data_IF_904661759347
#
_entry.id   IF_904661759347
#
_cell.length_a   1.000
_cell.length_b   1.000
_cell.length_c   1.000
_cell.angle_alpha   90.00
_cell.angle_beta   90.00
_cell.angle_gamma   90.00
#
_symmetry.space_group_name_H-M   'P 1'
#
loop_
_entity.id
_entity.type
_entity.pdbx_description
1 polymer ?
#
# COMPACT_ATOMS: atom_id res chain seq x y z
N UNK A 1 -8.14 32.81 17.23
CA UNK A 1 -8.63 30.92 17.09
C UNK A 1 -7.54 30.69 15.76
N UNK A 2 -6.75 29.42 15.81
CA UNK A 2 -6.19 28.73 13.92
C UNK A 2 -7.67 28.70 13.46
N UNK A 3 -7.92 29.06 12.42
CA UNK A 3 -9.23 28.51 11.09
C UNK A 3 -9.00 27.16 10.92
N UNK A 4 -10.07 26.48 10.82
CA UNK A 4 -10.20 25.47 10.11
C UNK A 4 -9.76 25.48 8.73
N UNK A 5 -9.49 24.29 8.25
CA UNK A 5 -9.41 24.15 6.75
C UNK A 5 -9.14 22.64 6.33
N UNK A 6 -9.64 22.54 5.03
CA UNK A 6 -10.00 21.30 4.01
C UNK A 6 -8.41 20.40 3.82
N UNK A 7 -8.25 19.05 4.86
CA UNK A 7 -7.05 18.74 4.62
C UNK A 7 -7.71 17.00 4.57
N UNK A 8 -6.34 16.30 3.32
CA UNK A 8 -6.29 14.93 2.87
C UNK A 8 -5.00 14.56 3.80
N UNK A 9 -4.75 13.93 4.72
CA UNK A 9 -3.77 13.23 5.61
C UNK A 9 -3.12 12.05 5.57
N UNK A 10 -2.03 11.46 5.95
CA UNK A 10 -1.86 10.34 6.12
C UNK A 10 -0.98 9.95 7.45
N UNK A 11 -1.87 8.88 8.71
CA UNK A 11 -1.10 8.52 9.55
C UNK A 11 -0.72 7.00 9.42
N UNK A 12 0.38 6.81 10.04
CA UNK A 12 1.28 5.38 10.19
C UNK A 12 1.84 5.37 11.14
N UNK A 13 1.63 4.09 12.09
CA UNK A 13 2.51 3.06 12.64
C UNK A 13 3.43 1.75 12.24
N UNK A 14 4.76 2.09 12.31
CA UNK A 14 5.59 1.15 11.64
C UNK A 14 6.51 0.42 13.11
N UNK A 15 6.67 -0.74 12.91
CA UNK A 15 7.33 -1.59 13.66
C UNK A 15 9.23 -2.38 12.93
N UNK A 16 9.80 -1.79 13.59
CA UNK A 16 11.39 -2.86 13.31
C UNK A 16 11.46 -3.64 14.30
N UNK A 17 11.88 -4.53 13.65
CA UNK A 17 12.59 -5.87 15.26
C UNK A 17 13.87 -5.46 14.55
N UNK A 18 14.98 -5.27 15.86
CA UNK A 18 15.92 -5.83 16.11
C UNK A 18 16.75 -7.11 15.65
N UNK A 19 15.98 -7.73 15.89
CA UNK A 19 16.45 -9.30 15.67
C UNK A 19 16.47 -9.61 14.11
N UNK A 20 15.50 -8.99 13.62
CA UNK A 20 15.40 -10.01 12.41
C UNK A 20 15.61 -8.61 11.16
N UNK A 21 15.45 -7.16 11.65
CA UNK A 21 15.39 -5.79 11.04
C UNK A 21 14.14 -5.83 9.61
N UNK A 22 13.21 -6.65 9.76
CA UNK A 22 12.06 -6.31 8.99
C UNK A 22 10.99 -5.62 9.91
N UNK A 23 10.90 -4.61 9.06
CA UNK A 23 9.97 -3.42 9.46
C UNK A 23 8.58 -3.91 8.78
N UNK A 24 7.51 -3.85 10.08
CA UNK A 24 6.11 -4.07 9.58
C UNK A 24 5.34 -2.77 9.88
N UNK A 25 4.43 -2.63 8.74
CA UNK A 25 3.52 -1.56 8.64
C UNK A 25 2.37 -2.20 9.77
N UNK A 26 2.21 -1.59 10.55
CA UNK A 26 1.13 -1.67 11.99
C UNK A 26 -0.74 -1.11 11.34
N UNK A 27 -0.09 0.17 11.43
CA UNK A 27 -1.13 0.52 10.75
C UNK A 27 -0.56 2.05 9.46
N UNK A 28 -1.85 2.21 8.84
CA UNK A 28 -1.81 3.20 7.41
C UNK A 28 -3.17 3.44 7.65
N UNK A 29 -3.80 4.95 7.84
CA UNK A 29 -4.95 5.50 8.21
C UNK A 29 -4.59 6.45 7.31
N UNK A 30 -5.52 6.89 6.13
CA UNK A 30 -5.70 7.82 5.19
C UNK A 30 -7.16 9.27 6.10
N UNK A 31 -6.70 10.31 7.10
CA UNK A 31 -7.86 11.02 7.30
C UNK A 31 -8.57 12.25 5.92
N UNK A 32 -9.25 12.82 6.20
CA UNK A 32 -9.78 13.54 5.34
C UNK A 32 -10.78 14.62 6.05
N UNK A 33 -10.77 15.79 5.69
CA UNK A 33 -11.63 16.36 6.66
C UNK A 33 -11.29 17.75 7.18
N UNK A 34 -12.41 18.54 7.45
CA UNK A 34 -12.18 19.72 8.30
C UNK A 34 -11.47 19.72 9.29
N UNK A 35 -10.15 20.01 9.24
CA UNK A 35 -9.02 20.29 10.50
C UNK A 35 -8.38 21.24 10.83
N UNK A 36 -8.11 21.76 12.04
CA UNK A 36 -7.17 23.05 12.06
C UNK A 36 -5.70 22.29 12.48
N UNK A 37 -5.49 20.76 12.43
CA UNK A 37 -4.01 20.36 12.95
C UNK A 37 -4.25 18.79 12.37
N UNK A 38 -3.26 18.90 11.80
CA UNK A 38 -3.26 16.85 11.76
C UNK A 38 -2.56 15.93 12.44
N UNK A 39 -1.95 16.84 13.24
CA UNK A 39 -1.18 16.31 14.92
C UNK A 39 -1.43 17.41 15.88
N UNK A 40 -1.73 16.56 16.71
CA UNK A 40 -1.99 17.23 17.98
C UNK A 40 -0.92 16.39 19.21
N UNK A 41 -0.66 17.15 19.64
CA UNK A 41 0.74 16.70 20.73
C UNK A 41 -0.59 16.39 22.23
N UNK A 42 0.02 15.66 23.29
CA UNK A 42 -1.08 15.81 24.67
C UNK A 42 -0.77 17.43 25.17
N UNK A 43 -1.84 17.93 25.76
CA UNK A 43 -2.12 19.25 26.41
C UNK A 43 -0.54 19.68 26.76
N UNK A 44 0.00 20.78 26.86
CA UNK A 44 1.13 21.74 27.15
C UNK A 44 1.58 21.06 29.00
N UNK A 45 0.19 21.35 30.24
CA UNK A 45 0.02 20.70 30.75
C UNK A 45 0.71 19.93 31.46
N UNK A 46 -0.25 18.64 30.63
CA UNK A 46 0.13 17.12 31.30
C UNK A 46 1.39 17.04 30.56
N UNK A 47 2.23 17.19 29.32
CA UNK A 47 3.38 16.85 28.89
C UNK A 47 4.09 17.59 29.91
N UNK A 48 3.92 18.39 31.00
CA UNK A 48 5.23 19.20 31.60
C UNK A 48 4.92 18.96 32.89
N UNK A 49 3.80 17.59 33.17
CA UNK A 49 3.97 17.22 34.44
C UNK A 49 3.91 16.11 34.40
N UNK A 50 4.00 14.88 33.41
CA UNK A 50 3.85 13.51 32.95
C UNK A 50 4.81 13.19 31.87
N UNK A 51 6.31 14.12 31.45
CA UNK A 51 6.60 14.20 29.90
C UNK A 51 6.11 14.06 29.05
N UNK A 52 7.32 13.35 28.21
CA UNK A 52 7.09 13.28 26.99
C UNK A 52 6.59 11.35 26.31
N UNK A 53 6.62 10.90 27.63
CA UNK A 53 6.10 9.63 27.26
C UNK A 53 5.77 8.85 28.52
N UNK A 54 4.40 8.36 28.62
CA UNK A 54 3.75 8.03 29.51
C UNK A 54 3.61 6.26 29.02
N UNK A 55 3.85 5.26 30.43
CA UNK A 55 3.15 3.93 30.00
C UNK A 55 2.11 3.50 31.46
N UNK A 56 1.01 3.23 30.40
CA UNK A 56 -0.05 3.43 31.29
C UNK A 56 -0.29 2.03 30.88
N UNK A 57 -0.36 0.48 31.72
CA UNK A 57 -0.41 -0.89 32.11
C UNK A 57 0.38 -1.32 30.78
N UNK A 58 -0.32 -1.21 29.44
CA UNK A 58 0.18 -2.58 28.32
C UNK A 58 0.16 -1.29 27.43
N UNK A 59 0.21 -0.19 27.86
CA UNK A 59 -0.06 0.83 26.30
C UNK A 59 1.22 2.05 26.82
N UNK A 60 1.92 2.31 25.99
CA UNK A 60 3.05 3.04 25.98
C UNK A 60 2.87 4.52 24.92
N UNK A 61 2.43 5.65 25.38
CA UNK A 61 2.44 6.65 25.01
C UNK A 61 3.11 7.56 24.75
N UNK A 62 3.20 7.92 23.44
CA UNK A 62 4.63 8.76 23.33
C UNK A 62 4.16 10.07 22.44
N UNK A 63 5.29 11.46 22.92
CA UNK A 63 4.21 12.35 21.90
C UNK A 63 5.64 13.69 21.62
N UNK A 64 4.93 14.16 20.73
CA UNK A 64 6.06 15.05 20.00
C UNK A 64 5.63 15.93 20.28
N UNK A 65 6.52 17.41 20.02
CA UNK A 65 6.31 18.82 20.44
C UNK A 65 5.96 19.30 19.17
N UNK A 66 4.13 20.10 19.83
CA UNK A 66 3.73 20.67 18.35
C UNK A 66 3.62 22.14 18.96
N UNK A 67 3.02 22.86 18.16
CA UNK A 67 3.07 24.21 18.17
C UNK A 67 2.64 24.87 19.46
N UNK A 68 1.67 23.85 19.97
CA UNK A 68 0.73 24.45 20.89
C UNK A 68 1.87 24.27 22.78
N UNK A 69 2.76 23.33 22.50
CA UNK A 69 3.97 22.81 23.05
C UNK A 69 4.93 23.30 23.36
N UNK A 70 5.57 23.99 22.16
CA UNK A 70 6.82 24.89 21.50
C UNK A 70 6.44 26.23 21.94
N UNK A 71 5.00 26.93 22.32
CA UNK A 71 4.66 27.92 22.58
C UNK A 71 4.01 28.51 24.18
N UNK A 72 3.93 26.69 24.67
CA UNK A 72 3.45 27.23 26.05
C UNK A 72 4.60 27.36 27.08
N UNK A 73 4.12 28.51 28.12
CA UNK A 73 4.96 28.79 29.21
C UNK A 73 5.67 27.72 29.72
N UNK A 74 4.70 26.79 30.10
CA UNK A 74 5.14 25.38 30.76
C UNK A 74 6.78 24.54 29.87
N UNK A 75 6.81 25.01 29.19
CA UNK A 75 8.11 24.37 27.76
C UNK A 75 9.16 25.42 28.00
N UNK A 76 8.82 26.90 27.92
CA UNK A 76 9.56 27.59 28.08
C UNK A 76 10.61 27.72 29.51
N UNK A 77 9.51 27.56 30.47
CA UNK A 77 9.85 27.50 31.89
C UNK A 77 10.51 25.94 32.36
N UNK A 78 10.66 25.37 31.61
CA UNK A 78 11.26 23.81 31.67
C UNK A 78 12.27 23.32 31.13
N UNK A 79 12.88 24.46 29.87
CA UNK A 79 13.91 24.23 29.01
C UNK A 79 14.74 25.71 28.87
N UNK A 80 16.16 24.95 28.40
CA UNK A 80 17.51 25.99 28.47
C UNK A 80 17.40 26.40 27.01
N UNK A 81 17.51 27.58 26.40
CA UNK A 81 17.51 27.86 24.79
C UNK A 81 18.82 28.13 24.61
N UNK A 82 19.68 27.95 23.12
CA UNK A 82 20.62 28.50 22.81
C UNK A 82 20.78 28.86 21.63
N UNK A 83 21.06 29.94 21.19
CA UNK A 83 21.20 30.01 19.44
C UNK A 83 22.11 29.21 18.79
N UNK A 84 21.96 28.12 17.83
CA UNK A 84 22.98 27.78 16.60
C UNK A 84 22.81 28.37 15.28
N UNK A 85 24.03 28.59 15.13
CA UNK A 85 24.59 29.89 13.73
C UNK A 85 25.44 28.36 12.75
N UNK A 86 24.62 28.26 12.00
CA UNK A 86 25.16 27.07 11.06
C UNK A 86 26.02 28.07 10.12
N UNK A 87 27.52 27.91 10.48
CA UNK A 87 28.47 28.37 9.49
C UNK A 87 28.41 28.02 8.17
N UNK A 88 28.48 29.17 7.22
CA UNK A 88 27.91 28.89 6.04
C UNK A 88 26.62 28.66 5.66
N UNK A 89 25.60 28.79 6.12
CA UNK A 89 24.29 29.32 6.06
C UNK A 89 23.38 30.15 6.47
N UNK A 90 23.13 31.38 6.03
CA UNK A 90 22.81 32.50 5.54
C UNK A 90 21.05 32.29 5.89
N UNK A 91 20.55 31.25 5.13
CA UNK A 91 19.13 30.89 5.12
C UNK A 91 18.13 30.14 6.41
N UNK A 92 19.25 29.78 7.53
CA UNK A 92 18.99 29.19 8.17
C UNK A 92 19.69 29.69 9.63
N UNK A 93 18.56 29.47 11.31
CA UNK A 93 19.10 30.08 12.13
C UNK A 93 18.30 28.65 12.76
N UNK A 94 19.19 27.81 13.85
CA UNK A 94 18.99 26.77 15.02
C UNK A 94 18.57 27.77 16.35
N UNK A 95 17.82 27.23 17.15
CA UNK A 95 17.38 27.29 18.15
C UNK A 95 17.46 26.29 19.16
N UNK A 96 18.70 25.50 19.54
CA UNK A 96 18.48 24.49 20.54
C UNK A 96 18.15 24.79 21.51
N UNK A 97 17.49 23.71 22.17
CA UNK A 97 16.77 23.30 23.78
C UNK A 97 16.89 22.08 24.27
N UNK A 98 17.28 22.17 25.54
CA UNK A 98 17.44 20.79 26.84
C UNK A 98 16.56 21.00 27.93
N UNK A 99 16.34 20.18 28.76
CA UNK A 99 15.66 20.19 29.53
C UNK A 99 16.53 21.01 30.66
N UNK A 100 16.26 22.05 31.42
CA UNK A 100 16.75 22.53 32.47
C UNK A 100 17.30 21.80 33.45
N UNK A 101 16.47 21.20 33.71
CA UNK A 101 17.15 19.78 35.37
C UNK A 101 16.75 18.44 34.56
N UNK A 102 17.75 17.83 35.26
CA UNK A 102 16.93 15.97 34.99
C UNK A 102 16.04 15.80 35.59
N UNK A 103 14.78 15.28 35.09
CA UNK A 103 14.04 14.57 36.47
C UNK A 103 13.56 13.37 36.19
N UNK A 104 13.72 12.52 37.24
CA UNK A 104 13.93 11.54 37.51
C UNK A 104 12.18 10.58 37.15
N UNK A 105 12.78 9.70 36.32
CA UNK A 105 11.12 8.87 35.82
C UNK A 105 10.74 9.60 34.82
N UNK A 106 11.08 10.71 34.45
CA UNK A 106 9.99 12.05 33.13
C UNK A 106 11.04 11.60 32.48
N UNK A 107 10.52 11.20 31.51
CA UNK A 107 11.20 11.35 29.84
C UNK A 107 10.79 12.56 28.83
N UNK A 108 12.01 13.35 28.84
CA UNK A 108 11.97 14.75 28.28
C UNK A 108 12.50 14.97 26.95
N UNK A 109 12.65 15.74 26.15
CA UNK A 109 13.33 16.26 24.65
C UNK A 109 14.50 17.01 25.01
N UNK A 110 15.07 16.98 24.30
CA UNK A 110 16.04 17.65 23.82
C UNK A 110 16.37 17.71 22.60
N UNK A 111 16.20 18.80 21.24
CA UNK A 111 16.66 18.96 20.07
C UNK A 111 16.86 20.23 19.67
N UNK A 112 16.42 20.59 18.20
CA UNK A 112 16.92 21.84 17.83
C UNK A 112 15.33 22.63 16.84
N UNK A 113 15.41 23.77 17.16
CA UNK A 113 14.46 24.93 16.40
C UNK A 113 15.09 25.37 15.16
N UNK A 114 14.80 24.85 14.18
CA UNK A 114 15.20 25.18 12.32
C UNK A 114 14.26 26.41 12.29
N UNK A 115 14.70 27.45 12.36
CA UNK A 115 14.16 28.91 11.50
C UNK A 115 14.72 29.12 10.01
N UNK A 116 14.10 28.88 9.24
CA UNK A 116 14.25 29.71 7.65
C UNK A 116 14.21 31.46 8.10
N UNK A 117 15.13 32.11 7.31
CA UNK A 117 15.45 33.42 7.65
C UNK A 117 14.70 34.31 6.66
N UNK A 118 14.00 33.79 5.84
CA UNK A 118 13.63 34.29 4.40
C UNK A 118 12.36 34.13 4.30
N UNK A 119 10.84 34.46 4.16
CA UNK A 119 10.74 34.87 6.06
C UNK A 119 11.08 34.37 6.72
N UNK A 120 11.03 35.20 7.94
CA UNK A 120 11.35 34.41 9.67
C UNK A 120 10.31 32.96 10.05
N UNK A 121 10.37 31.85 9.80
CA UNK A 121 9.69 31.31 10.05
C UNK A 121 9.87 30.00 10.41
N UNK A 122 9.32 29.11 11.70
CA UNK A 122 9.98 27.96 12.02
C UNK A 122 9.41 26.77 10.65
N UNK A 123 10.55 26.46 10.65
CA UNK A 123 10.27 25.14 9.75
C UNK A 123 10.28 23.73 9.71
N UNK A 124 11.62 23.65 10.87
CA UNK A 124 11.44 21.65 11.15
C UNK A 124 11.69 21.86 12.63
N UNK A 125 11.53 21.03 13.60
CA UNK A 125 12.27 20.73 14.74
C UNK A 125 12.40 19.13 14.79
N UNK A 126 13.97 19.37 15.02
CA UNK A 126 14.41 17.81 15.28
C UNK A 126 14.94 17.48 16.79
N UNK A 127 14.42 16.08 17.46
CA UNK A 127 13.96 16.03 18.70
C UNK A 127 14.85 14.52 19.01
N UNK A 128 14.73 14.69 20.27
CA UNK A 128 15.71 12.83 20.67
C UNK A 128 14.78 12.80 22.55
N UNK A 129 14.33 11.68 22.47
CA UNK A 129 13.97 11.56 24.05
C UNK A 129 14.69 11.18 24.74
N UNK A 130 14.95 11.87 26.22
CA UNK A 130 16.00 12.08 26.79
C UNK A 130 15.87 11.38 28.36
N UNK A 131 16.36 10.64 29.38
CA UNK A 131 16.08 9.94 30.54
C UNK A 131 15.63 8.86 30.11
N UNK A 132 15.56 8.13 28.70
CA UNK A 132 15.07 6.17 28.49
C UNK A 132 17.08 5.80 28.81
N UNK A 133 16.53 4.28 28.76
CA UNK A 133 17.69 3.20 29.20
C UNK A 133 18.86 3.80 27.93
N UNK A 134 20.57 3.78 28.37
CA UNK A 134 21.29 4.20 27.53
C UNK A 134 21.46 3.41 26.58
N UNK A 135 21.41 1.56 26.48
CA UNK A 135 21.18 0.70 25.15
C UNK A 135 20.25 1.50 24.04
N UNK A 136 19.32 2.76 23.95
CA UNK A 136 18.90 3.22 22.69
C UNK A 136 19.93 4.40 22.43
N UNK A 137 20.25 3.59 20.89
CA UNK A 137 20.88 5.00 20.05
C UNK A 137 19.99 6.12 20.04
N UNK A 138 20.66 7.12 19.73
CA UNK A 138 20.18 8.44 19.44
C UNK A 138 18.98 8.27 18.49
N UNK A 139 19.21 7.53 17.45
CA UNK A 139 18.49 7.81 15.51
C UNK A 139 17.14 7.03 16.06
N UNK A 140 17.44 6.18 17.29
CA UNK A 140 16.45 5.13 17.24
C UNK A 140 15.33 5.76 18.54
N UNK A 141 15.80 6.66 19.24
CA UNK A 141 15.00 7.71 20.22
C UNK A 141 14.42 9.07 19.32
N UNK A 142 14.48 9.14 18.41
CA UNK A 142 14.52 10.66 17.54
C UNK A 142 13.07 10.65 16.70
N UNK A 143 13.17 11.96 16.79
CA UNK A 143 12.00 11.97 15.98
C UNK A 143 11.82 13.65 15.41
N UNK A 144 11.28 14.24 14.54
CA UNK A 144 10.87 15.71 13.90
C UNK A 144 9.47 15.88 13.63
N UNK A 145 9.62 17.47 13.56
CA UNK A 145 8.40 17.71 13.23
C UNK A 145 8.53 18.98 11.78
N UNK A 146 7.89 18.74 11.16
CA UNK A 146 7.89 19.95 10.03
C UNK A 146 6.77 20.84 9.99
N UNK A 147 6.93 22.01 9.77
CA UNK A 147 6.05 23.47 9.58
C UNK A 147 5.75 23.96 8.56
N UNK A 148 4.76 24.05 8.04
CA UNK A 148 4.53 25.17 6.91
C UNK A 148 3.44 26.28 7.16
N UNK A 149 3.22 27.21 6.18
CA UNK A 149 1.89 28.34 6.54
C UNK A 149 1.37 27.94 5.28
N UNK A 150 -0.01 27.33 6.00
CA UNK A 150 -1.19 27.63 4.81
C UNK A 150 -1.95 29.10 4.56
N UNK A 151 -1.82 30.09 3.71
CA UNK A 151 -2.51 31.10 3.34
C UNK A 151 -1.68 32.45 4.62
N UNK A 152 -0.51 32.47 5.05
CA UNK A 152 0.14 33.31 5.87
C UNK A 152 -0.70 33.59 7.15
N UNK A 153 -1.37 31.95 7.55
CA UNK A 153 -2.40 32.62 8.55
C UNK A 153 -1.92 31.43 10.35
N UNK A 154 -1.02 30.84 10.18
CA UNK A 154 -0.42 30.02 11.44
C UNK A 154 0.18 28.86 11.15
N UNK A 155 1.30 28.16 11.84
CA UNK A 155 1.83 26.98 11.71
C UNK A 155 1.30 26.09 11.64
N UNK A 156 1.24 25.41 10.30
CA UNK A 156 0.79 23.80 10.63
C UNK A 156 1.81 22.80 10.19
N UNK A 157 1.33 22.15 11.40
CA UNK A 157 2.46 20.60 11.08
C UNK A 157 1.94 20.15 9.69
N UNK A 158 2.96 20.02 8.45
CA UNK A 158 2.90 19.33 7.74
C UNK A 158 3.43 17.62 7.39
N UNK A 159 4.46 17.33 8.40
CA UNK A 159 4.96 16.09 8.41
C UNK A 159 5.68 15.90 9.62
N UNK A 160 5.58 14.75 10.51
CA UNK A 160 5.98 14.58 11.37
C UNK A 160 6.13 13.04 11.63
N UNK A 161 7.17 12.88 12.56
CA UNK A 161 7.89 11.37 12.89
C UNK A 161 8.35 11.29 14.62
N UNK A 162 7.88 10.32 14.85
CA UNK A 162 8.65 9.73 16.14
C UNK A 162 9.05 8.31 15.88
N UNK A 163 10.27 7.93 16.38
CA UNK A 163 10.90 6.56 16.83
C UNK A 163 11.36 6.39 18.06
N UNK A 164 10.71 5.37 18.59
CA UNK A 164 10.86 5.20 19.99
C UNK A 164 11.69 3.41 20.07
N UNK A 165 12.36 2.94 20.95
CA UNK A 165 12.91 2.26 21.44
C UNK A 165 11.83 1.31 22.11
N UNK A 166 11.35 0.13 21.95
CA UNK A 166 10.92 -0.86 22.70
C UNK A 166 12.00 -1.79 23.54
N UNK A 167 12.07 -1.67 24.90
CA UNK A 167 12.78 -2.44 25.96
C UNK A 167 12.06 -3.50 26.21
N UNK A 168 12.97 -4.63 26.23
CA UNK A 168 12.52 -5.72 26.76
C UNK A 168 13.50 -6.13 28.06
N UNK A 169 13.34 -6.02 29.16
CA UNK A 169 13.65 -6.86 30.60
C UNK A 169 14.43 -8.19 30.55
N UNK A 170 15.55 -8.42 30.18
CA UNK A 170 16.13 -9.89 30.14
C UNK A 170 16.69 -10.47 31.56
N UNK A 171 15.72 -11.33 32.36
CA UNK A 171 16.51 -12.22 33.13
C UNK A 171 17.87 -12.49 33.21
N UNK A 172 18.56 -12.43 34.72
CA UNK A 172 19.70 -13.02 34.67
C UNK A 172 19.90 -14.75 33.77
N UNK A 173 21.14 -14.26 32.87
CA UNK A 173 21.36 -15.60 32.13
C UNK A 173 22.41 -16.69 32.97
N UNK A 174 21.88 -18.15 32.98
CA UNK A 174 23.26 -18.80 34.08
C UNK A 174 23.69 -19.37 32.68
N UNK A 175 25.10 -19.03 33.18
CA UNK A 175 26.53 -18.87 32.11
C UNK A 175 27.20 -19.94 32.69
N UNK A 176 27.63 -21.19 32.35
CA UNK A 176 27.87 -22.33 32.43
C UNK A 176 28.97 -22.25 31.95
N UNK A 177 30.68 -21.93 32.66
CA UNK A 177 31.83 -22.11 32.19
C UNK A 177 32.17 -22.72 33.06
N UNK A 178 32.79 -23.76 32.35
CA UNK A 178 33.49 -25.06 33.26
C UNK A 178 32.88 -26.09 34.43
N UNK A 179 32.36 -26.23 34.02
CA UNK A 179 31.42 -26.79 35.57
C UNK A 179 30.78 -25.90 36.92
N UNK A 180 31.55 -24.39 36.89
CA UNK A 180 30.72 -23.62 37.24
C UNK A 180 29.64 -22.87 37.01
N UNK A 181 28.50 -23.21 37.28
CA UNK A 181 27.45 -22.07 37.43
C UNK A 181 27.65 -20.56 37.61
N UNK A 182 27.84 -19.54 36.57
CA UNK A 182 27.73 -18.64 37.42
C UNK A 182 26.59 -17.84 36.80
N UNK A 183 25.85 -17.41 37.31
CA UNK A 183 24.61 -16.11 37.13
C UNK A 183 25.26 -15.01 36.35
N UNK A 184 25.54 -14.95 35.86
CA UNK A 184 25.38 -13.07 34.79
C UNK A 184 24.35 -12.11 36.11
N UNK A 185 25.79 -11.67 36.74
CA UNK A 185 24.86 -10.23 37.10
C UNK A 185 24.12 -9.28 36.15
N UNK A 186 22.94 -9.31 36.62
CA UNK A 186 21.85 -7.91 36.44
C UNK A 186 20.86 -8.17 35.69
N UNK A 187 20.13 -7.54 35.50
CA UNK A 187 18.89 -8.36 33.92
C UNK A 187 19.25 -6.58 33.74
N UNK A 188 19.28 -7.20 32.15
CA UNK A 188 19.82 -6.82 30.98
C UNK A 188 18.68 -6.00 30.50
N UNK A 189 18.39 -4.78 30.31
CA UNK A 189 17.49 -4.24 29.28
C UNK A 189 18.34 -3.90 27.98
N UNK A 190 17.29 -4.89 27.10
CA UNK A 190 18.18 -4.78 25.45
C UNK A 190 16.68 -3.79 24.67
N UNK A 191 17.00 -3.31 23.71
CA UNK A 191 16.57 -2.92 22.81
C UNK A 191 15.93 -3.84 21.87
N UNK A 192 14.70 -4.48 21.94
CA UNK A 192 13.91 -5.80 21.11
C UNK A 192 13.46 -5.36 19.58
N UNK A 193 12.82 -4.02 19.88
CA UNK A 193 12.25 -3.18 18.83
C UNK A 193 12.54 -1.53 18.35
N UNK A 194 11.86 -0.89 17.28
CA UNK A 194 11.77 0.41 17.52
C UNK A 194 10.75 0.91 16.69
N UNK A 195 9.36 0.96 17.48
CA UNK A 195 8.24 1.76 17.06
C UNK A 195 8.44 3.19 16.41
N UNK A 196 7.77 2.75 14.89
CA UNK A 196 7.71 4.73 14.21
C UNK A 196 6.55 4.79 14.45
N UNK A 197 5.98 6.12 14.88
CA UNK A 197 4.47 6.46 14.30
C UNK A 197 5.27 7.94 13.55
N UNK A 198 4.54 8.24 12.32
CA UNK A 198 4.44 9.59 12.06
C UNK A 198 2.82 9.72 11.25
N UNK A 199 2.93 11.00 10.62
CA UNK A 199 2.03 11.15 9.30
C UNK A 199 2.56 12.78 8.59
N UNK A 200 1.57 12.86 7.97
CA UNK A 200 1.97 13.59 6.31
C UNK A 200 0.63 14.11 5.83
N UNK A 201 0.59 15.76 5.71
CA UNK A 201 0.22 16.23 4.64
C UNK A 201 -0.14 15.90 3.16
N UNK A 202 -1.24 15.34 2.44
CA UNK A 202 -1.19 14.95 1.52
C UNK A 202 -1.74 15.88 0.72
N UNK A 203 -3.03 16.62 0.77
CA UNK A 203 -3.29 17.79 0.28
C UNK A 203 -4.02 19.00 1.70
N UNK A 204 -3.55 20.41 0.94
CA UNK A 204 -4.90 21.25 1.86
C UNK A 204 -5.06 22.09 1.08
N UNK A 205 -6.32 22.37 1.09
CA UNK A 205 -7.10 23.51 0.53
C UNK A 205 -7.67 25.07 1.23
N UNK A 206 -6.69 25.96 0.85
CA UNK A 206 -6.85 27.45 1.61
C UNK A 206 -8.88 27.69 1.41
N UNK A 207 -8.69 28.91 2.03
CA UNK A 207 -10.47 29.78 2.05
C UNK A 207 -10.03 30.61 0.56
N UNK A 208 -8.84 30.81 0.08
CA UNK A 208 -8.51 31.44 -1.28
C UNK A 208 -8.51 29.42 -2.02
N UNK A 209 -9.06 29.83 -4.02
CA UNK A 209 -9.05 28.74 -4.20
C UNK A 209 -7.81 28.23 -4.67
N UNK A 210 -6.48 28.20 -4.06
CA UNK A 210 -5.80 27.84 -3.86
C UNK A 210 -5.08 26.44 -3.18
N UNK A 211 -5.13 25.40 -3.89
CA UNK A 211 -4.79 24.01 -3.26
C UNK A 211 -3.46 24.07 -3.06
N UNK A 212 -2.65 24.25 -2.29
CA UNK A 212 -0.91 23.83 -1.82
C UNK A 212 -1.05 22.70 -1.74
N UNK A 213 -0.68 22.11 -2.99
CA UNK A 213 0.16 20.54 -2.86
C UNK A 213 1.48 21.02 -1.92
N UNK A 214 1.59 20.34 -1.06
CA UNK A 214 2.78 20.27 -0.16
C UNK A 214 3.66 19.39 -1.41
N UNK A 215 4.88 19.49 -1.24
CA UNK A 215 6.06 20.05 -2.44
C UNK A 215 6.58 18.21 -3.17
N UNK A 216 6.47 18.36 -4.35
CA UNK A 216 7.03 17.21 -5.06
C UNK A 216 7.58 15.17 -4.81
N UNK A 217 7.19 15.30 -3.62
CA UNK A 217 7.52 14.16 -2.98
C UNK A 217 6.68 13.20 -3.13
N UNK A 218 5.68 12.96 -4.69
CA UNK A 218 4.61 11.83 -5.05
C UNK A 218 5.61 10.94 -5.44
N UNK A 219 4.95 9.91 -5.49
CA UNK A 219 4.70 8.33 -5.47
C UNK A 219 4.14 7.92 -6.49
N UNK A 220 4.37 7.87 -7.76
CA UNK A 220 4.45 7.46 -9.18
C UNK A 220 4.30 6.54 -9.61
N UNK A 221 3.67 5.43 -10.16
CA UNK A 221 4.04 3.82 -10.64
C UNK A 221 3.89 4.30 -12.41
N UNK A 222 4.77 3.87 -13.29
CA UNK A 222 4.42 3.87 -14.31
C UNK A 222 4.20 2.67 -15.08
N UNK A 223 2.96 2.29 -15.04
CA UNK A 223 2.57 0.64 -15.90
C UNK A 223 2.74 0.74 -16.92
N UNK A 224 3.53 -0.38 -17.81
CA UNK A 224 3.57 -0.13 -19.27
C UNK A 224 3.26 -1.49 -19.73
N UNK A 225 2.44 -1.50 -20.53
CA UNK A 225 2.03 -2.37 -21.26
C UNK A 225 2.12 -2.48 -22.50
N UNK A 226 2.55 -3.68 -23.18
CA UNK A 226 2.43 -3.70 -25.23
C UNK A 226 1.09 -3.66 -25.66
N UNK A 227 0.47 -3.96 -24.85
CA UNK A 227 -0.95 -4.02 -25.19
C UNK A 227 -2.03 -2.92 -24.04
N UNK A 228 -2.53 -1.92 -24.65
CA UNK A 228 -2.78 -0.70 -23.81
C UNK A 228 -3.92 -0.90 -23.38
N UNK A 229 -5.14 -1.41 -24.12
CA UNK A 229 -6.26 -2.28 -23.37
C UNK A 229 -6.17 -2.71 -21.98
N UNK A 230 -4.50 -3.75 -21.69
CA UNK A 230 -4.57 -4.62 -20.26
C UNK A 230 -4.48 -3.62 -19.13
N UNK A 231 -4.81 -2.10 -19.59
CA UNK A 231 -4.21 -1.19 -18.61
C UNK A 231 -5.53 -0.36 -18.05
N UNK A 232 -6.91 -0.73 -18.57
CA UNK A 232 -8.24 0.03 -18.89
C UNK A 232 -8.38 -1.24 -17.22
N UNK A 233 -8.87 -0.24 -15.97
CA UNK A 233 -9.04 -0.68 -14.53
C UNK A 233 -8.27 -0.99 -13.76
N UNK A 234 -7.09 -1.12 -13.94
CA UNK A 234 -6.08 -1.46 -13.49
C UNK A 234 -6.03 -0.40 -12.23
N UNK A 235 -5.40 -0.64 -11.25
CA UNK A 235 -4.93 -0.35 -9.98
C UNK A 235 -4.29 -0.69 -8.93
N UNK A 236 -3.88 -0.43 -8.48
CA UNK A 236 -2.61 -0.67 -7.75
C UNK A 236 -3.19 -0.53 -5.82
N UNK A 237 -3.12 -1.55 -5.28
CA UNK A 237 -2.84 -1.08 -3.60
C UNK A 237 -2.09 -1.44 -2.73
N UNK A 238 -1.87 -1.04 -1.39
CA UNK A 238 -0.43 -0.78 -0.81
C UNK A 238 -0.44 -2.41 -0.07
N UNK A 239 -0.18 -3.59 0.25
CA UNK A 239 -0.19 -4.45 1.26
C UNK A 239 -0.46 -4.52 2.19
N UNK A 240 0.12 -3.31 2.66
CA UNK A 240 0.52 -2.86 4.34
C UNK A 240 -0.72 -1.70 5.25
N UNK A 241 -1.70 -1.30 4.24
CA UNK A 241 -2.98 -0.46 4.28
C UNK A 241 -4.14 -0.70 3.31
N UNK A 242 -4.62 0.28 3.73
CA UNK A 242 -6.10 0.46 2.92
C UNK A 242 -5.75 1.04 1.58
N UNK A 243 -4.79 1.68 1.26
CA UNK A 243 -4.41 2.46 0.39
C UNK A 243 -4.55 2.10 -0.87
N UNK A 244 -5.31 2.42 -1.95
CA UNK A 244 -5.63 1.69 -3.47
C UNK A 244 -5.50 3.28 -4.36
N UNK A 245 -4.35 2.96 -5.27
CA UNK A 245 -5.09 4.28 -6.41
C UNK A 245 -5.23 3.19 -7.76
N UNK A 246 -6.16 4.08 -8.56
CA UNK A 246 -6.52 3.88 -9.96
C UNK A 246 -5.36 4.20 -10.96
N UNK A 247 -5.15 3.61 -11.74
CA UNK A 247 -4.23 3.75 -12.83
C UNK A 247 -5.10 4.49 -13.92
N UNK A 248 -4.81 5.89 -14.12
CA UNK A 248 -4.98 6.77 -15.56
C UNK A 248 -3.96 6.91 -16.27
N UNK A 249 -4.13 6.12 -17.33
CA UNK A 249 -3.23 6.63 -19.08
C UNK A 249 -2.11 5.85 -18.52
N UNK A 250 -2.18 4.59 -17.42
CA UNK A 250 -0.87 3.70 -17.18
C UNK A 250 -0.14 4.44 -16.05
N UNK A 251 -0.67 5.45 -15.65
CA UNK A 251 0.16 6.29 -14.10
C UNK A 251 -1.05 6.29 -12.87
N UNK A 252 0.05 5.42 -11.95
CA UNK A 252 -0.72 4.83 -10.82
C UNK A 252 -0.22 6.25 -10.00
N UNK A 253 -1.24 7.16 -8.97
CA UNK A 253 -0.34 7.85 -8.49
C UNK A 253 -1.05 7.60 -6.96
N UNK A 254 -0.12 7.39 -6.39
CA UNK A 254 -0.37 7.16 -4.76
C UNK A 254 -0.21 8.55 -3.98
N UNK A 255 0.28 9.52 -4.57
CA UNK A 255 0.31 10.89 -3.65
C UNK A 255 1.94 10.78 -3.23
N UNK A 256 1.82 11.21 -1.69
CA UNK A 256 2.93 11.30 -0.91
C UNK A 256 2.31 10.25 -0.04
N UNK A 257 4.10 9.36 0.19
CA UNK A 257 4.20 8.29 0.96
C UNK A 257 5.49 8.54 2.09
N UNK A 258 5.48 8.19 3.02
CA UNK A 258 6.55 7.74 4.16
C UNK A 258 7.27 7.44 4.14
N UNK A 259 8.86 7.30 3.71
CA UNK A 259 9.67 7.21 3.43
C UNK A 259 9.68 5.74 3.91
N UNK A 260 10.73 4.55 3.05
CA UNK A 260 10.76 3.44 3.59
C UNK A 260 10.14 2.32 2.20
N UNK A 261 10.43 1.15 2.40
CA UNK A 261 9.68 -0.22 1.44
C UNK A 261 8.87 -0.55 1.92
N UNK A 262 7.71 -0.26 0.70
CA UNK A 262 6.18 -0.61 0.63
C UNK A 262 5.95 -2.03 -0.59
N UNK A 263 5.51 -2.87 0.11
CA UNK A 263 4.75 -3.93 -0.57
C UNK A 263 3.45 -3.47 -1.55
N UNK A 264 3.66 -3.04 -3.05
CA UNK A 264 2.38 -2.65 -4.01
C UNK A 264 2.12 -4.54 -4.05
N UNK A 265 0.71 -4.32 -4.45
CA UNK A 265 0.27 -5.52 -5.11
C UNK A 265 -1.20 -4.61 -6.21
N UNK A 266 -0.24 -5.20 -7.40
CA UNK A 266 -0.95 -4.55 -8.84
C UNK A 266 -2.59 -5.49 -8.97
N UNK A 267 -3.33 -5.00 -9.55
CA UNK A 267 -4.95 -5.43 -9.73
C UNK A 267 -5.11 -5.35 -11.25
N UNK A 268 -5.38 -6.10 -12.17
CA UNK A 268 -5.52 -6.05 -13.83
C UNK A 268 -6.64 -6.45 -13.90
N UNK A 269 -8.08 -6.22 -14.15
CA UNK A 269 -9.38 -6.40 -14.35
C UNK A 269 -9.11 -7.68 -15.39
N UNK A 270 -8.27 -7.56 -16.30
CA UNK A 270 -7.64 -8.74 -17.52
C UNK A 270 -7.37 -9.91 -16.88
N UNK A 271 -6.00 -9.62 -16.32
CA UNK A 271 -5.30 -10.94 -15.53
C UNK A 271 -5.88 -11.43 -14.75
N UNK A 272 -7.21 -10.54 -13.88
CA UNK A 272 -7.96 -11.26 -12.74
C UNK A 272 -8.73 -12.02 -13.21
N UNK A 273 -8.92 -11.96 -14.56
CA UNK A 273 -10.34 -12.93 -15.66
C UNK A 273 -9.46 -14.27 -16.35
N UNK A 274 -8.19 -14.05 -16.23
CA UNK A 274 -7.23 -14.84 -16.50
C UNK A 274 -6.62 -15.42 -15.40
N UNK A 275 -7.09 -15.46 -14.17
CA UNK A 275 -6.88 -16.39 -12.86
C UNK A 275 -5.27 -16.03 -12.61
N UNK A 276 -4.74 -15.20 -13.44
CA UNK A 276 -3.33 -14.84 -13.21
C UNK A 276 -2.94 -14.25 -11.69
N UNK A 277 -2.00 -14.56 -11.09
CA UNK A 277 -1.66 -14.49 -10.24
C UNK A 277 -1.36 -13.04 -9.63
N UNK A 278 -1.71 -12.20 -9.03
CA UNK A 278 -1.68 -11.02 -8.66
C UNK A 278 -0.05 -10.34 -8.44
N UNK A 279 0.42 -9.75 -9.23
CA UNK A 279 1.64 -9.78 -8.78
C UNK A 279 2.13 -8.35 -7.62
N UNK A 280 3.19 -8.68 -7.26
CA UNK A 280 3.52 -7.99 -5.65
C UNK A 280 4.89 -7.67 -5.54
N UNK A 281 5.22 -6.58 -5.68
CA UNK A 281 6.50 -6.20 -5.54
C UNK A 281 6.38 -5.13 -4.60
N UNK A 282 8.09 -4.64 -4.20
CA UNK A 282 8.67 -4.01 -3.04
C UNK A 282 9.17 -2.46 -3.73
N UNK A 283 8.64 -1.07 -3.33
CA UNK A 283 8.99 -0.23 -4.05
C UNK A 283 9.60 0.27 -2.86
N UNK A 284 10.92 1.12 -3.10
CA UNK A 284 11.78 1.57 -2.14
C UNK A 284 10.89 3.67 -2.08
N UNK A 285 10.24 4.14 -1.42
CA UNK A 285 10.04 5.74 -1.19
C UNK A 285 11.69 6.41 -0.42
N UNK A 286 12.15 6.81 -1.11
CA UNK A 286 13.09 8.08 -0.49
C UNK A 286 12.45 9.06 0.19
N UNK A 287 13.08 9.76 1.17
CA UNK A 287 12.08 11.46 1.68
C UNK A 287 12.86 12.21 0.46
N UNK A 288 11.91 13.10 0.36
CA UNK A 288 12.29 14.48 -0.30
C UNK A 288 11.81 14.33 -1.52
N UNK A 289 11.73 13.21 -2.27
CA UNK A 289 12.26 13.47 -3.74
C UNK A 289 10.83 12.17 -4.49
N UNK A 290 11.14 12.65 -5.64
CA UNK A 290 9.33 11.87 -6.11
C UNK A 290 9.97 10.94 -6.77
N UNK A 291 8.96 9.66 -6.55
CA UNK A 291 9.39 7.70 -6.11
C UNK A 291 8.55 7.69 -8.12
N UNK A 292 9.73 7.48 -8.92
CA UNK A 292 9.33 6.83 -10.54
C UNK A 292 9.31 5.41 -10.04
N UNK A 293 8.23 4.48 -10.53
CA UNK A 293 8.69 3.15 -10.44
C UNK A 293 7.86 2.49 -11.81
N UNK A 294 8.98 2.31 -12.62
CA UNK A 294 8.60 1.49 -13.81
C UNK A 294 7.99 0.38 -13.59
N UNK A 295 6.60 -0.68 -14.19
CA UNK A 295 6.45 -1.41 -14.16
C UNK A 295 5.74 -2.38 -15.40
N UNK A 296 6.36 -3.35 -16.01
CA UNK A 296 6.12 -3.49 -17.19
C UNK A 296 5.03 -5.12 -17.22
N UNK A 297 3.82 -5.16 -18.01
CA UNK A 297 3.27 -6.16 -18.09
C UNK A 297 3.06 -6.95 -18.79
N UNK A 298 3.17 -8.58 -18.66
CA UNK A 298 3.81 -9.01 -20.11
C UNK A 298 2.75 -8.95 -21.13
N UNK A 299 2.89 -9.64 -22.03
CA UNK A 299 1.77 -10.03 -23.08
C UNK A 299 0.64 -10.83 -23.22
N UNK A 300 -0.67 -10.42 -23.82
CA UNK A 300 -1.30 -11.01 -23.71
C UNK A 300 -0.84 -12.55 -24.08
N UNK A 301 -0.14 -12.59 -25.89
CA UNK A 301 0.19 -14.04 -26.30
C UNK A 301 1.52 -14.84 -25.53
N UNK A 302 1.95 -13.60 -24.56
CA UNK A 302 2.30 -14.70 -23.65
C UNK A 302 1.85 -15.32 -22.58
N UNK A 303 0.89 -15.08 -21.89
CA UNK A 303 0.14 -15.93 -21.04
C UNK A 303 -1.36 -16.85 -22.01
N UNK A 304 -0.18 -17.58 -23.44
CA UNK A 304 -1.41 -18.46 -24.02
C UNK A 304 -0.91 -19.60 -23.26
N UNK A 305 -0.10 -19.56 -22.50
CA UNK A 305 0.58 -20.98 -21.04
C UNK A 305 -1.21 -20.82 -20.39
N UNK A 306 -1.64 -20.03 -19.95
CA UNK A 306 -3.02 -20.03 -19.39
C UNK A 306 -4.16 -20.59 -20.20
N UNK A 307 -4.12 -21.06 -20.98
CA UNK A 307 -4.94 -21.21 -21.96
C UNK A 307 -5.66 -22.65 -22.37
N UNK A 308 -6.18 -23.32 -22.35
CA UNK A 308 -6.92 -24.65 -22.04
C UNK A 308 -6.84 -25.42 -23.52
N UNK A 309 -7.03 -24.53 -24.29
CA UNK A 309 -7.00 -23.92 -25.70
C UNK A 309 -6.39 -23.31 -26.46
N UNK A 310 -5.51 -23.22 -27.52
CA UNK A 310 -5.72 -21.90 -28.70
C UNK A 310 -6.22 -22.32 -30.17
N UNK A 311 -6.81 -21.63 -30.68
CA UNK A 311 -7.69 -21.76 -32.24
C UNK A 311 -6.30 -21.26 -33.12
N UNK A 312 -6.24 -19.90 -33.08
CA UNK A 312 -4.93 -19.17 -34.24
C UNK A 312 -3.90 -18.38 -32.94
N UNK A 313 -2.92 -18.55 -32.94
CA UNK A 313 -1.80 -18.19 -32.25
C UNK A 313 -1.47 -16.82 -33.10
N UNK A 314 -2.01 -16.84 -34.09
CA UNK A 314 -2.05 -15.27 -34.55
C UNK A 314 -3.40 -13.94 -34.14
N UNK A 315 -4.38 -14.69 -33.88
CA UNK A 315 -4.78 -13.96 -32.83
C UNK A 315 -5.26 -13.61 -32.02
N UNK A 316 -5.50 -12.67 -31.06
CA UNK A 316 -5.00 -12.25 -29.50
C UNK A 316 -6.88 -12.02 -29.00
N UNK A 317 -7.78 -12.90 -29.54
CA UNK A 317 -9.68 -12.78 -28.82
C UNK A 317 -9.26 -13.82 -27.59
N UNK A 318 -9.98 -13.70 -26.27
CA UNK A 318 -9.76 -14.89 -25.56
C UNK A 318 -11.21 -15.33 -25.14
N UNK A 319 -11.73 -16.48 -24.91
CA UNK A 319 -12.77 -16.06 -24.44
C UNK A 319 -12.88 -17.57 -23.16
N UNK A 320 -13.09 -16.96 -22.23
CA UNK A 320 -12.72 -17.39 -20.63
C UNK A 320 -15.06 -18.01 -20.25
N UNK A 321 -14.76 -19.11 -19.94
CA UNK A 321 -16.47 -19.52 -19.56
C UNK A 321 -16.27 -20.09 -18.42
N UNK A 322 -17.36 -19.98 -17.66
CA UNK A 322 -17.95 -21.28 -16.49
C UNK A 322 -18.95 -21.89 -16.42
N UNK A 323 -18.68 -22.95 -16.07
CA UNK A 323 -19.85 -24.00 -16.58
C UNK A 323 -20.24 -24.37 -14.92
N UNK A 324 -21.66 -24.01 -15.02
CA UNK A 324 -22.32 -23.75 -13.19
C UNK A 324 -23.42 -25.27 -13.59
N UNK A 325 -22.56 -26.36 -12.19
CA UNK A 325 -23.56 -27.37 -11.96
C UNK A 325 -24.23 -27.40 -10.62
N UNK A 326 -25.33 -28.21 -10.81
CA UNK A 326 -25.69 -28.18 -8.89
C UNK A 326 -25.02 -29.10 -8.23
N UNK A 327 -24.10 -29.99 -8.80
CA UNK A 327 -23.28 -30.75 -8.20
C UNK A 327 -22.03 -30.66 -8.52
N UNK A 328 -20.93 -30.56 -7.05
CA UNK A 328 -19.46 -30.20 -7.91
C UNK A 328 -18.88 -31.32 -7.94
N UNK A 329 -19.18 -32.40 -8.07
CA UNK A 329 -18.49 -33.65 -8.84
C UNK A 329 -18.52 -34.19 -10.06
N UNK A 330 -19.54 -33.41 -10.73
CA UNK A 330 -20.19 -33.67 -12.00
C UNK A 330 -19.55 -33.14 -13.34
N UNK A 331 -18.70 -31.59 -12.46
CA UNK A 331 -17.80 -30.83 -13.79
C UNK A 331 -16.61 -32.31 -14.75
N UNK A 332 -15.91 -32.52 -13.90
CA UNK A 332 -15.00 -33.30 -14.25
C UNK A 332 -14.87 -34.08 -15.52
N UNK A 333 -16.09 -34.13 -15.80
CA UNK A 333 -16.54 -35.34 -17.18
C UNK A 333 -16.85 -34.23 -18.67
N UNK A 334 -17.36 -33.12 -17.97
CA UNK A 334 -17.78 -32.25 -19.34
C UNK A 334 -16.66 -31.82 -19.85
N UNK A 335 -17.31 -31.79 -21.50
CA UNK A 335 -16.70 -31.22 -22.57
C UNK A 335 -17.54 -29.89 -23.02
N UNK A 336 -16.79 -28.79 -23.39
CA UNK A 336 -17.09 -27.24 -24.03
C UNK A 336 -16.81 -27.92 -25.44
N UNK A 337 -17.65 -27.62 -26.33
CA UNK A 337 -17.26 -27.15 -27.91
C UNK A 337 -17.69 -26.25 -28.00
N UNK A 338 -16.71 -25.53 -28.78
CA UNK A 338 -16.74 -24.24 -29.25
C UNK A 338 -16.93 -24.57 -30.91
N UNK A 339 -18.07 -23.73 -31.44
CA UNK A 339 -17.91 -23.76 -32.74
C UNK A 339 -17.62 -22.03 -33.41
N UNK A 340 -16.62 -21.73 -34.14
CA UNK A 340 -16.61 -20.34 -34.53
C UNK A 340 -16.22 -20.46 -36.46
N UNK A 341 -15.54 -19.24 -36.62
CA UNK A 341 -15.56 -19.15 -37.92
C UNK A 341 -13.65 -18.71 -38.18
N UNK A 342 -12.98 -19.77 -38.74
CA UNK A 342 -11.75 -19.51 -39.05
C UNK A 342 -11.57 -18.26 -40.07
N UNK A 343 -10.61 -17.42 -40.04
CA UNK A 343 -10.12 -16.29 -41.07
C UNK A 343 -9.12 -17.33 -41.73
N UNK A 344 -9.24 -17.36 -43.74
CA UNK A 344 -7.87 -17.74 -43.94
C UNK A 344 -6.94 -16.32 -44.49
N UNK A 345 -6.01 -16.29 -43.63
CA UNK A 345 -5.11 -15.09 -43.56
C UNK A 345 -4.14 -14.84 -44.90
N UNK A 346 -4.09 -16.24 -46.22
CA UNK A 346 -3.27 -17.03 -46.73
C UNK A 346 -3.57 -15.39 -48.00
N UNK A 347 -4.88 -15.17 -48.21
CA UNK A 347 -5.63 -14.61 -49.54
C UNK A 347 -5.90 -13.35 -48.90
N UNK A 348 -5.69 -12.73 -48.02
CA UNK A 348 -5.60 -11.07 -47.39
C UNK A 348 -4.51 -10.46 -48.50
N UNK A 349 -3.86 -10.93 -49.36
CA UNK A 349 -2.85 -10.65 -50.04
C UNK A 349 -3.98 -9.83 -51.76
N UNK A 350 -5.17 -10.60 -50.89
CA UNK A 350 -6.17 -10.78 -52.73
C UNK A 350 -7.25 -10.11 -52.68
N UNK A 351 -7.49 -9.22 -50.90
CA UNK A 351 -8.39 -8.74 -50.73
C UNK A 351 -9.84 -9.41 -50.08
N UNK A 352 -9.21 -11.08 -50.44
CA UNK A 352 -10.51 -12.11 -49.96
C UNK A 352 -10.66 -12.63 -48.38
N UNK A 353 -11.27 -12.04 -47.67
CA UNK A 353 -11.66 -12.85 -46.53
C UNK A 353 -12.47 -14.27 -46.59
N UNK A 354 -11.89 -15.19 -46.28
CA UNK A 354 -12.74 -16.33 -46.73
C UNK A 354 -12.55 -16.66 -45.46
N UNK A 355 -14.20 -17.04 -44.56
CA UNK A 355 -13.89 -17.90 -43.55
C UNK A 355 -14.32 -19.44 -43.81
N UNK A 356 -13.82 -20.12 -42.90
CA UNK A 356 -14.27 -21.58 -42.55
C UNK A 356 -14.57 -21.79 -41.57
N UNK A 357 -15.56 -22.58 -41.57
CA UNK A 357 -16.13 -23.07 -39.88
C UNK A 357 -14.74 -24.09 -39.65
N UNK A 358 -14.63 -23.87 -38.04
CA UNK A 358 -13.93 -25.01 -36.89
C UNK A 358 -14.57 -24.38 -35.74
N UNK A 359 -13.83 -25.97 -35.23
CA UNK A 359 -14.29 -26.28 -33.98
C UNK A 359 -13.43 -26.98 -33.02
N UNK A 360 -13.45 -26.34 -31.37
CA UNK A 360 -12.46 -26.69 -30.55
C UNK A 360 -13.16 -27.37 -29.48
N UNK A 361 -12.58 -28.85 -28.88
CA UNK A 361 -12.93 -28.67 -27.01
C UNK A 361 -12.13 -28.64 -26.06
N UNK A 362 -12.69 -28.36 -25.55
CA UNK A 362 -11.92 -28.13 -24.00
C UNK A 362 -12.33 -28.78 -22.79
N UNK A 363 -11.96 -28.92 -22.04
CA UNK A 363 -11.84 -29.43 -21.02
C UNK A 363 -12.64 -28.72 -19.32
N UNK A 364 -13.32 -27.73 -19.38
CA UNK A 364 -13.37 -27.51 -18.14
C UNK A 364 -12.25 -28.03 -16.40
N UNK A 365 -12.10 -27.23 -15.69
CA UNK A 365 -11.23 -27.04 -14.69
C UNK A 365 -12.37 -28.13 -13.22
N UNK A 366 -11.90 -28.44 -12.16
CA UNK A 366 -12.24 -28.82 -11.17
C UNK A 366 -13.70 -27.86 -11.00
N UNK A 367 -13.89 -26.21 -10.94
CA UNK A 367 -14.70 -25.57 -10.49
C UNK A 367 -15.55 -24.84 -11.39
N UNK A 368 -15.48 -25.74 -12.67
CA UNK A 368 -16.12 -25.37 -14.24
C UNK A 368 -15.42 -24.06 -15.36
N UNK A 369 -14.25 -23.79 -14.89
CA UNK A 369 -13.59 -22.92 -15.67
C UNK A 369 -13.05 -23.30 -16.71
N UNK A 370 -13.38 -22.72 -17.71
CA UNK A 370 -12.31 -23.35 -18.89
C UNK A 370 -12.01 -21.69 -20.01
N UNK A 371 -10.80 -21.82 -20.49
CA UNK A 371 -10.71 -20.87 -21.21
C UNK A 371 -10.37 -20.52 -22.56
N UNK A 372 -10.11 -20.24 -23.79
CA UNK A 372 -9.40 -20.40 -25.42
C UNK A 372 -9.31 -19.12 -25.37
N UNK A 373 -7.98 -19.32 -26.85
CA UNK A 373 -7.46 -18.16 -26.88
C UNK A 373 -7.21 -18.06 -28.11
N UNK A 374 -6.84 -17.19 -28.76
CA UNK A 374 -6.44 -17.15 -30.32
C UNK A 374 -7.52 -17.32 -30.90
N UNK A 375 -8.66 -16.37 -30.69
CA UNK A 375 -10.24 -16.33 -31.60
C UNK A 375 -10.20 -14.95 -32.06
N UNK A 376 -10.54 -14.96 -33.08
CA UNK A 376 -10.86 -13.62 -34.21
C UNK A 376 -11.68 -12.65 -33.08
N UNK A 377 -11.56 -11.25 -33.13
CA UNK A 377 -11.50 -10.23 -32.69
C UNK A 377 -13.09 -9.77 -33.49
N UNK A 378 -14.42 -9.51 -32.74
CA UNK A 378 -15.56 -9.09 -33.68
C UNK A 378 -16.02 -10.19 -34.17
N UNK A 379 -15.49 -11.60 -34.13
CA UNK A 379 -16.43 -13.23 -34.53
C UNK A 379 -17.08 -13.58 -33.49
N UNK A 380 -18.50 -14.25 -34.21
CA UNK A 380 -19.36 -14.63 -32.76
C UNK A 380 -18.72 -15.96 -32.65
N UNK A 381 -19.07 -16.46 -31.36
CA UNK A 381 -18.14 -17.94 -31.05
C UNK A 381 -19.61 -18.81 -30.44
N UNK A 382 -20.01 -20.06 -30.98
CA UNK A 382 -21.09 -21.01 -30.14
C UNK A 382 -20.52 -21.72 -29.04
N UNK A 383 -20.50 -21.66 -27.96
CA UNK A 383 -20.49 -22.61 -26.55
C UNK A 383 -21.49 -23.47 -26.50
N UNK A 384 -20.95 -25.10 -26.72
CA UNK A 384 -22.17 -25.72 -26.06
C UNK A 384 -21.63 -26.81 -25.02
N UNK A 385 -22.22 -27.31 -24.26
CA UNK A 385 -21.80 -28.12 -23.26
C UNK A 385 -23.36 -29.23 -23.06
N UNK A 386 -23.12 -30.53 -23.16
CA UNK A 386 -23.99 -31.47 -23.10
C UNK A 386 -23.60 -32.58 -21.98
N UNK A 387 -24.64 -32.63 -21.06
CA UNK A 387 -24.82 -33.66 -19.78
C UNK A 387 -25.96 -34.24 -19.99
N UNK A 388 -26.22 -35.71 -20.11
CA UNK A 388 -27.03 -36.76 -20.11
C UNK A 388 -27.93 -36.35 -20.94
N UNK A 389 -27.61 -36.17 -22.14
CA UNK A 389 -28.67 -35.77 -23.39
C UNK A 389 -29.15 -34.58 -23.47
N UNK A 390 -28.99 -33.36 -22.43
CA UNK A 390 -29.45 -31.92 -22.36
C UNK A 390 -28.18 -31.10 -22.67
N UNK A 391 -28.15 -31.07 -24.03
CA UNK A 391 -27.32 -29.48 -24.39
C UNK A 391 -27.47 -28.04 -24.03
N UNK A 392 -26.78 -27.28 -23.24
CA UNK A 392 -26.57 -25.53 -23.39
C UNK A 392 -26.29 -25.54 -24.38
N UNK A 393 -26.99 -24.56 -24.94
CA UNK A 393 -25.92 -23.52 -26.64
C UNK A 393 -26.00 -22.32 -25.79
N UNK A 394 -24.74 -21.22 -26.47
CA UNK A 394 -25.00 -20.04 -26.06
C UNK A 394 -24.51 -19.33 -26.52
N UNK A 395 -24.62 -18.71 -27.89
CA UNK A 395 -23.72 -17.64 -28.86
C UNK A 395 -22.95 -16.46 -27.98
N UNK A 396 -21.99 -15.80 -27.85
CA UNK A 396 -21.49 -14.93 -27.67
C UNK A 396 -20.02 -14.19 -28.62
N UNK A 397 -20.15 -12.81 -29.12
CA UNK A 397 -19.45 -11.85 -29.91
C UNK A 397 -18.23 -11.59 -29.01
N UNK A 398 -16.91 -12.17 -29.72
CA UNK A 398 -16.01 -11.63 -28.99
C UNK A 398 -15.59 -10.31 -29.41
N UNK A 399 -15.07 -9.42 -28.49
CA UNK A 399 -15.12 -8.11 -28.29
C UNK A 399 -14.31 -7.59 -29.11
N UNK A 400 -14.61 -6.74 -30.05
CA UNK A 400 -13.66 -5.89 -30.81
C UNK A 400 -12.72 -4.87 -30.42
N UNK A 401 -13.05 -4.36 -29.34
CA UNK A 401 -11.76 -3.47 -28.61
C UNK A 401 -11.07 -4.53 -27.79
N UNK A 402 -12.16 -5.05 -26.34
CA UNK A 402 -11.35 -6.23 -25.65
C UNK A 402 -10.88 -7.46 -25.79
N UNK A 403 -9.85 -7.78 -25.13
CA UNK A 403 -8.84 -9.23 -26.12
C UNK A 403 -9.89 -10.47 -24.87
N UNK A 404 -11.46 -9.80 -24.51
CA UNK A 404 -11.57 -10.92 -23.60
C UNK A 404 -13.33 -11.32 -23.57
N UNK A 405 -13.77 -11.76 -23.98
CA UNK A 405 -15.02 -11.98 -23.49
C UNK A 405 -15.38 -13.14 -22.44
N UNK A 406 -16.53 -13.07 -21.73
CA UNK A 406 -17.38 -13.97 -20.95
C UNK A 406 -18.51 -14.92 -21.42
N UNK A 407 -18.38 -15.77 -20.80
CA UNK A 407 -19.67 -16.81 -21.25
C UNK A 407 -20.38 -17.70 -19.96
N UNK A 408 -21.25 -18.34 -19.60
CA UNK A 408 -21.60 -19.05 -18.50
C UNK A 408 -22.40 -19.70 -18.80
N UNK A 409 -22.31 -20.97 -18.58
CA UNK A 409 -22.97 -22.36 -19.62
C UNK A 409 -24.03 -23.03 -17.82
N UNK A 410 -24.84 -22.22 -17.50
CA UNK A 410 -25.81 -23.06 -16.43
C UNK A 410 -26.71 -24.33 -17.04
N UNK A 411 -25.69 -25.43 -16.07
CA UNK A 411 -26.82 -26.74 -16.57
C UNK A 411 -27.62 -27.19 -15.14
N UNK A 412 -28.53 -27.71 -15.66
CA UNK A 412 -29.53 -28.27 -14.51
C UNK A 412 -28.83 -29.13 -13.49
N UNK A 413 -29.26 -29.47 -12.34
CA UNK A 413 -28.89 -30.48 -11.66
C UNK A 413 -29.61 -31.76 -12.36
N UNK A 414 -28.68 -32.87 -12.11
CA UNK A 414 -28.95 -33.88 -11.90
C UNK A 414 -29.86 -34.42 -11.34
N UNK A 415 -31.07 -34.90 -11.85
CA UNK A 415 -32.30 -35.33 -10.85
C UNK A 415 -32.15 -37.29 -10.13
N UNK A 416 -31.71 -37.75 -9.13
CA UNK A 416 -31.66 -38.37 -9.34
C UNK A 416 -32.80 -39.30 -9.34
N UNK A 417 -33.02 -40.12 -10.24
CA UNK A 417 -34.01 -40.60 -10.53
C UNK A 417 -34.17 -42.01 -9.81
N UNK A 418 -35.12 -41.88 -8.65
CA UNK A 418 -35.32 -42.74 -7.91
C UNK A 418 -36.10 -43.92 -8.96
N UNK A 419 -35.48 -45.47 -8.64
CA UNK A 419 -36.02 -46.28 -9.27
C UNK A 419 -37.86 -46.37 -8.91
N UNK A 420 -38.35 -46.39 -9.50
CA UNK A 420 -40.15 -46.60 -9.71
C UNK A 420 -39.76 -48.29 -9.42
N UNK A 421 -40.04 -48.57 -8.36
CA UNK A 421 -40.41 -50.03 -8.14
C UNK A 421 -39.88 -50.13 -6.67
N UNK A 422 -40.97 -49.93 -5.58
CA UNK A 422 -41.02 -50.70 -4.73
C UNK A 422 -42.58 -50.63 -4.49
N UNK A 423 -43.84 -51.21 -4.75
CA UNK A 423 -44.88 -51.39 -4.11
C UNK A 423 -44.93 -52.30 -2.81
#
# INVERSE_FOLDING_TARGET
ESRAIAAEWLEYQRRTSRATGVRETRSLRIGAGMTRRIFRSRPPADIARDGFVVSAADTTLYSAPDPDVLRSAAFRNSHCFAVRMVRGRSDTIGVDFRPAARRPNIVDISGTAWLATNPLRLARVDFVYEGLPAQADSADRSGFVVFDTLDGAEWMVTRWQAKLPRFERRGPVTVNLRGASRLSAGERVEVVAVDEAGGLLRRATGDGSSSRWLPAERTVVLLQSPDSMQLLGASMSLLDGELSAPAQEGLVDFGVLPSGRWGVRLAVPLLDSLGATRPVRDIEVEAGSPTLVEWTLPRLSTLADACDAVADPTNNGVLVGDVITGDAGAVRQLRVRLEFDRLDTRLLRAGVVRKTPDALQVMPNERGRWRVCGLARGSDVTASVTREGTTIRQTVRIDALRPFTRIRLELPAVRDSLPAGQR
#
